data_IF_778478170032
#
_entry.id   IF_778478170032
#
_cell.length_a   1.000
_cell.length_b   1.000
_cell.length_c   1.000
_cell.angle_alpha   90.00
_cell.angle_beta   90.00
_cell.angle_gamma   90.00
#
_symmetry.space_group_name_H-M   'P 1'
#
loop_
_entity.id
_entity.type
_entity.pdbx_description
1 polymer ?
#
# COMPACT_ATOMS: atom_id res chain seq x y z
N UNK A 1 -4.15 1.18 5.51
CA UNK A 1 -3.19 2.44 5.44
C UNK A 1 -3.57 2.71 4.34
N UNK A 2 -3.14 4.15 3.49
CA UNK A 2 -3.02 4.59 2.01
C UNK A 2 -1.63 4.90 1.55
N UNK A 3 -1.75 6.42 2.08
CA UNK A 3 -0.48 6.83 1.65
C UNK A 3 0.66 6.62 1.89
N UNK A 4 0.53 5.68 3.93
CA UNK A 4 1.45 5.05 4.49
C UNK A 4 1.99 4.02 3.88
N UNK A 5 1.62 3.51 2.99
CA UNK A 5 2.03 2.42 1.97
C UNK A 5 2.78 2.60 1.21
N UNK A 6 2.01 3.51 0.19
CA UNK A 6 3.46 4.46 -0.86
C UNK A 6 4.25 4.61 -0.31
N UNK A 7 4.49 5.39 0.92
CA UNK A 7 5.56 5.84 1.89
C UNK A 7 6.49 4.72 1.54
N UNK A 8 6.65 3.77 2.32
CA UNK A 8 7.17 2.56 2.70
C UNK A 8 7.79 1.74 1.28
N UNK A 9 7.05 1.69 0.28
CA UNK A 9 7.04 1.75 -0.76
C UNK A 9 8.68 2.55 -2.14
N UNK A 10 8.31 3.85 -1.57
CA UNK A 10 8.82 4.91 -1.82
C UNK A 10 10.37 5.03 -0.83
N UNK A 11 10.57 4.85 0.37
CA UNK A 11 11.53 4.76 0.95
C UNK A 11 12.33 3.31 1.01
N UNK A 12 11.93 2.30 0.33
CA UNK A 12 12.12 1.27 0.21
C UNK A 12 13.54 1.62 -1.35
N UNK A 13 12.97 2.52 -2.33
CA UNK A 13 14.16 2.00 -3.42
C UNK A 13 15.50 2.29 -3.09
N UNK A 14 16.08 3.33 -2.07
CA UNK A 14 18.01 2.95 -2.01
C UNK A 14 17.77 1.54 -1.26
N UNK A 15 16.85 0.97 -1.06
CA UNK A 15 17.38 -0.18 -0.38
C UNK A 15 17.27 -1.42 -1.53
N UNK A 16 16.63 -1.41 -2.63
CA UNK A 16 16.53 -2.31 -3.98
C UNK A 16 16.40 -1.37 -5.24
N UNK A 17 17.68 -0.23 -5.86
CA UNK A 17 17.81 0.35 -6.42
C UNK A 17 17.61 -0.36 -7.73
N UNK A 18 17.80 -1.37 -8.05
CA UNK A 18 17.39 -2.10 -9.37
C UNK A 18 15.78 -2.91 -9.52
N UNK A 19 15.28 -2.40 -8.79
CA UNK A 19 14.18 -2.84 -8.62
C UNK A 19 13.49 -1.72 -8.92
N UNK A 20 12.58 -1.65 -10.11
CA UNK A 20 11.53 -0.42 -10.23
C UNK A 20 10.34 0.13 -9.74
N UNK A 21 9.73 0.99 -8.84
CA UNK A 21 9.22 1.47 -7.84
C UNK A 21 7.68 1.20 -8.35
N UNK A 22 7.36 0.88 -9.17
CA UNK A 22 5.93 0.11 -9.39
C UNK A 22 6.03 -1.44 -8.73
N UNK A 23 7.03 -1.92 -8.99
CA UNK A 23 7.01 -3.44 -8.40
C UNK A 23 7.23 -3.11 -6.86
N UNK A 24 7.31 -2.22 -6.07
CA UNK A 24 7.95 -1.42 -4.90
C UNK A 24 6.36 -1.47 -4.71
N UNK A 25 5.86 -0.96 -5.67
CA UNK A 25 4.46 0.36 -5.20
C UNK A 25 3.74 -1.80 -5.12
N UNK A 26 3.53 -2.27 -5.89
CA UNK A 26 3.04 -3.87 -6.47
C UNK A 26 3.13 -4.62 -4.76
N UNK A 27 3.98 -4.40 -4.22
CA UNK A 27 4.91 -5.20 -3.11
C UNK A 27 3.95 -4.29 -1.88
N UNK A 28 3.95 -2.72 -1.73
CA UNK A 28 3.67 -2.83 -0.92
C UNK A 28 2.26 -2.56 -0.68
N UNK A 29 1.68 -2.39 -2.04
CA UNK A 29 0.13 -3.22 -1.79
C UNK A 29 -0.83 -4.44 -2.52
N UNK A 30 -0.07 -5.44 -2.03
CA UNK A 30 0.31 -6.56 -2.41
C UNK A 30 -0.70 -7.41 -1.97
N UNK A 31 -1.14 -7.36 -1.10
CA UNK A 31 -2.54 -7.79 0.21
C UNK A 31 -3.57 -6.94 -0.20
N UNK A 32 -3.63 -5.29 -0.32
CA UNK A 32 -4.70 -4.35 -1.24
C UNK A 32 -5.16 -4.84 -2.22
N UNK A 33 -4.14 -5.42 -3.56
CA UNK A 33 -4.58 -5.70 -4.78
C UNK A 33 -5.26 -7.36 -4.86
N UNK A 34 -5.11 -8.16 -3.64
CA UNK A 34 -5.74 -9.56 -4.04
C UNK A 34 -6.91 -8.90 -3.32
N UNK A 35 -7.27 -8.28 -2.07
CA UNK A 35 -8.15 -8.35 -0.85
C UNK A 35 -9.54 -8.15 -1.88
N UNK A 36 -9.60 -6.81 -3.03
CA UNK A 36 -10.47 -6.58 -3.89
C UNK A 36 -10.81 -8.18 -4.75
N UNK A 37 -9.95 -9.25 -5.41
CA UNK A 37 -10.35 -10.35 -5.89
C UNK A 37 -11.37 -11.51 -5.26
N UNK A 38 -10.80 -11.36 -3.93
CA UNK A 38 -11.13 -12.22 -2.72
C UNK A 38 -12.79 -11.31 -2.68
N UNK A 39 -13.20 -10.20 -2.27
CA UNK A 39 -13.87 -9.93 -2.26
C UNK A 39 -15.25 -10.07 -3.61
N UNK A 40 -14.74 -10.18 -4.68
CA UNK A 40 -15.46 -10.29 -5.56
C UNK A 40 -15.75 -11.55 -5.81
N UNK A 41 -15.16 -12.89 -5.07
CA UNK A 41 -15.31 -14.16 -5.13
C UNK A 41 -16.08 -14.38 -4.16
N UNK A 42 -16.17 -13.52 -3.18
CA UNK A 42 -17.14 -13.65 -1.92
C UNK A 42 -16.53 -14.73 -0.98
N UNK A 43 -15.34 -14.21 -0.89
CA UNK A 43 -14.33 -15.45 0.19
C UNK A 43 -14.17 -14.61 1.14
N UNK A 44 -13.83 -13.30 0.90
CA UNK A 44 -14.03 -11.80 1.97
C UNK A 44 -14.78 -11.11 2.18
N UNK A 45 -15.12 -10.82 3.10
CA UNK A 45 -16.20 -9.48 2.88
C UNK A 45 -16.07 -8.14 3.85
N UNK A 46 -16.48 -7.52 3.11
CA UNK A 46 -16.54 -5.61 3.85
C UNK A 46 -18.11 -5.23 3.84
N UNK A 47 -18.85 -4.62 4.81
CA UNK A 47 -19.61 -3.77 4.41
C UNK A 47 -19.46 -2.30 4.87
N UNK A 48 -20.37 -1.74 4.35
CA UNK A 48 -20.04 -0.19 4.49
C UNK A 48 -21.19 0.36 5.16
N UNK A 49 -20.27 0.93 6.38
CA UNK A 49 -21.15 1.33 7.72
C UNK A 49 -20.53 2.32 8.21
N UNK A 50 -20.78 3.68 7.32
CA UNK A 50 -20.28 5.11 7.58
C UNK A 50 -20.30 5.18 8.97
N UNK A 51 -19.26 5.70 10.16
CA UNK A 51 -19.11 5.68 11.27
C UNK A 51 -18.65 4.02 12.19
N UNK A 52 -18.02 3.12 11.27
CA UNK A 52 -17.09 2.24 11.77
C UNK A 52 -15.65 2.31 12.74
N UNK A 53 -15.34 3.55 11.92
CA UNK A 53 -14.02 4.18 12.19
C UNK A 53 -14.20 5.75 11.96
N UNK A 54 -13.85 6.71 12.81
CA UNK A 54 -13.74 8.07 12.39
C UNK A 54 -13.35 8.50 10.63
N UNK A 55 -12.50 7.37 10.65
CA UNK A 55 -11.26 7.87 9.20
C UNK A 55 -12.03 6.86 7.79
N UNK A 56 -12.72 5.63 8.16
CA UNK A 56 -13.31 4.73 7.16
C UNK A 56 -14.44 4.35 7.58
N UNK A 57 -15.71 4.50 6.27
CA UNK A 57 -17.13 3.83 6.62
C UNK A 57 -16.88 2.90 6.52
N UNK A 58 -15.78 1.79 6.10
CA UNK A 58 -15.83 0.12 5.69
C UNK A 58 -15.86 -0.47 7.04
N UNK A 59 -16.65 -1.16 7.21
CA UNK A 59 -16.08 -2.32 8.90
C UNK A 59 -15.51 -4.04 7.68
N UNK A 60 -14.81 -4.17 7.95
CA UNK A 60 -14.19 -5.42 7.78
C UNK A 60 -14.31 -6.52 8.25
N UNK A 61 -15.04 -7.35 8.05
CA UNK A 61 -16.65 -8.09 8.70
C UNK A 61 -15.39 -9.83 8.61
N UNK A 62 -14.87 -10.32 7.51
CA UNK A 62 -14.34 -11.05 6.89
C UNK A 62 -13.19 -11.56 6.27
N UNK A 63 -12.03 -11.23 6.18
CA UNK A 63 -10.51 -11.10 5.69
C UNK A 63 -9.54 -11.94 6.19
N UNK A 64 -9.45 -13.35 6.46
CA UNK A 64 -8.63 -13.59 7.00
C UNK A 64 -7.31 -13.92 5.99
N UNK A 65 -7.96 -14.35 4.81
CA UNK A 65 -7.03 -14.84 3.92
C UNK A 65 -6.16 -14.15 2.70
N UNK A 66 -5.93 -12.86 3.28
CA UNK A 66 -5.03 -11.32 2.73
C UNK A 66 -4.95 -10.42 4.01
N UNK A 67 -5.65 -10.86 5.22
CA UNK A 67 -4.84 -10.21 6.32
C UNK A 67 -4.68 -10.16 7.39
N UNK A 68 -4.86 -11.63 8.02
CA UNK A 68 -4.21 -12.29 8.73
C UNK A 68 -2.61 -12.23 9.13
N UNK A 69 -2.46 -12.09 9.96
CA UNK A 69 -0.97 -11.94 10.37
C UNK A 69 -0.24 -13.24 9.51
N UNK A 70 -0.93 -14.23 9.70
CA UNK A 70 -0.13 -15.50 8.88
C UNK A 70 -0.50 -15.40 7.69
N UNK A 71 -1.54 -14.97 7.03
CA UNK A 71 -1.89 -14.41 6.07
C UNK A 71 -0.79 -13.81 5.16
N UNK A 72 -0.31 -12.73 5.69
CA UNK A 72 0.74 -11.76 5.60
C UNK A 72 2.22 -12.07 5.33
N UNK A 73 2.16 -13.41 6.58
CA UNK A 73 3.64 -13.56 6.44
C UNK A 73 3.97 -14.43 5.43
N UNK A 74 2.97 -15.39 4.95
CA UNK A 74 2.74 -16.24 3.75
C UNK A 74 2.90 -15.45 2.51
N UNK A 75 2.37 -14.31 2.10
CA UNK A 75 2.26 -13.44 1.14
C UNK A 75 3.45 -13.12 0.70
N UNK A 76 4.00 -12.64 2.40
CA UNK A 76 5.28 -11.68 2.05
C UNK A 76 6.64 -13.13 1.41
N UNK A 77 6.18 -14.21 2.14
CA UNK A 77 7.37 -15.15 1.90
C UNK A 77 6.98 -15.45 0.13
N UNK A 78 5.95 -15.81 -0.32
CA UNK A 78 5.80 -16.20 -1.83
C UNK A 78 5.68 -14.63 -2.40
N UNK A 79 5.53 -13.62 -2.45
CA UNK A 79 5.95 -12.41 -3.17
C UNK A 79 7.70 -12.86 -3.34
N UNK A 80 8.21 -12.72 -1.99
CA UNK A 80 9.69 -12.70 -2.28
C UNK A 80 10.48 -13.47 -2.78
N UNK A 81 9.95 -14.68 -2.42
CA UNK A 81 10.21 -16.47 -3.49
C UNK A 81 10.10 -15.72 -4.91
N UNK A 82 8.94 -15.12 -5.21
CA UNK A 82 8.58 -15.23 -6.75
C UNK A 82 9.36 -14.67 -7.44
N UNK A 83 10.76 -13.53 -6.80
CA UNK A 83 11.09 -12.27 -6.81
C UNK A 83 12.21 -12.84 -6.99
N UNK A 84 13.18 -14.11 -6.57
CA UNK A 84 14.36 -14.42 -6.22
C UNK A 84 15.06 -14.48 -7.47
N UNK A 85 14.60 -14.65 -8.65
CA UNK A 85 15.58 -14.46 -9.88
C UNK A 85 16.18 -12.71 -9.90
N UNK A 86 15.71 -11.90 -9.23
CA UNK A 86 15.93 -10.40 -8.97
C UNK A 86 17.16 -10.08 -8.34
N UNK A 87 17.65 -11.39 -6.83
CA UNK A 87 18.79 -11.33 -6.80
C UNK A 87 18.18 -11.57 -5.26
N UNK A 88 18.75 -12.14 -4.40
CA UNK A 88 18.39 -12.22 -2.75
C UNK A 88 18.01 -10.94 -2.08
N UNK A 89 18.69 -10.03 -2.25
CA UNK A 89 18.02 -8.58 -1.88
C UNK A 89 17.19 -8.11 -2.10
N UNK A 90 16.89 -7.69 -3.35
CA UNK A 90 15.54 -7.48 -4.21
C UNK A 90 14.51 -8.31 -3.75
N UNK A 91 14.73 -9.89 -3.41
CA UNK A 91 13.15 -10.86 -2.56
C UNK A 91 13.31 -10.80 -1.35
N UNK A 92 13.66 -10.19 -0.47
CA UNK A 92 14.15 -9.29 0.66
C UNK A 92 13.13 -8.45 0.86
N UNK A 93 13.89 -7.50 0.06
CA UNK A 93 12.94 -6.22 0.26
C UNK A 93 11.74 -6.24 -0.07
N UNK A 94 11.48 -6.91 -1.38
CA UNK A 94 10.33 -7.03 -2.10
C UNK A 94 9.36 -7.90 -0.99
N UNK A 95 9.68 -8.75 -0.11
CA UNK A 95 9.02 -9.90 0.91
C UNK A 95 8.91 -8.44 2.31
N UNK A 96 9.42 -8.17 2.24
CA UNK A 96 9.43 -6.82 3.85
C UNK A 96 8.41 -6.06 2.82
N UNK A 97 8.48 -5.22 2.03
CA UNK A 97 7.66 -4.75 1.88
C UNK A 97 5.78 -5.19 1.86
N UNK A 98 5.55 -6.40 1.76
CA UNK A 98 4.65 -7.12 1.95
C UNK A 98 4.23 -7.30 3.15
N UNK A 99 5.53 -7.86 3.94
CA UNK A 99 5.12 -7.52 5.30
C UNK A 99 4.85 -6.93 6.18
N UNK A 100 5.02 -5.41 5.75
CA UNK A 100 5.12 -4.05 6.10
C UNK A 100 3.80 -3.67 6.11
N UNK A 101 3.10 -4.32 5.73
CA UNK A 101 1.50 -4.11 5.22
C UNK A 101 0.95 -4.06 6.59
N UNK A 102 0.68 -5.46 6.70
CA UNK A 102 0.28 -5.95 8.11
C UNK A 102 0.45 -5.54 9.22
N UNK A 103 1.58 -4.58 9.23
CA UNK A 103 2.30 -4.01 10.57
C UNK A 103 1.72 -2.75 10.77
N UNK A 104 1.61 -1.98 9.44
CA UNK A 104 0.97 -0.57 9.22
C UNK A 104 -0.79 -0.67 9.69
N UNK A 105 -1.36 -1.68 9.40
CA UNK A 105 -2.66 -1.76 9.16
C UNK A 105 -3.02 -2.45 10.79
N UNK A 106 -2.12 -2.81 11.43
CA UNK A 106 -2.42 -3.12 12.74
C UNK A 106 -2.16 -2.06 13.99
N UNK A 107 -1.58 -0.60 13.13
CA UNK A 107 -1.73 0.39 13.75
C UNK A 107 -3.20 1.07 13.73
N UNK A 108 -3.38 1.28 12.09
CA UNK A 108 -4.50 1.74 11.81
C UNK A 108 -5.60 1.39 12.30
N UNK A 109 -5.98 0.07 12.04
CA UNK A 109 -6.97 -0.35 12.24
C UNK A 109 -7.55 -0.56 13.37
N UNK A 110 -9.16 -0.53 13.69
CA UNK A 110 -9.52 -1.02 15.09
C UNK A 110 -9.10 -2.51 15.39
N UNK A 111 -9.38 -3.23 16.73
CA UNK A 111 -9.18 -4.40 16.87
C UNK A 111 -10.28 -5.26 15.92
N UNK A 112 -9.74 -5.39 14.58
CA UNK A 112 -10.35 -6.46 13.32
C UNK A 112 -9.34 -7.51 12.66
N UNK A 113 -7.80 -7.42 12.76
CA UNK A 113 -7.15 -7.86 12.01
C UNK A 113 -6.54 -9.30 13.06
N UNK A 114 -7.06 -10.01 12.56
CA UNK A 114 -6.80 -11.85 12.87
C UNK A 114 -5.60 -11.75 12.85
N UNK A 115 -4.98 -12.76 14.01
CA UNK A 115 -3.33 -13.18 13.93
C UNK A 115 -3.35 -14.34 13.17
N UNK A 116 -4.60 -15.46 12.88
CA UNK A 116 -4.32 -16.32 11.30
C UNK A 116 -6.51 -16.63 11.32
N UNK A 117 -6.55 -17.29 10.60
CA UNK A 117 -7.88 -17.31 10.04
C UNK A 117 -9.18 -17.38 10.53
N UNK A 118 -8.67 -18.37 11.65
CA UNK A 118 -9.55 -18.72 13.16
C UNK A 118 -9.50 -18.15 14.56
N UNK A 119 -8.81 -17.30 14.35
CA UNK A 119 -7.94 -16.60 15.76
C UNK A 119 -9.02 -15.62 16.21
N UNK A 120 -9.47 -15.90 17.06
CA UNK A 120 -10.54 -15.04 18.24
C UNK A 120 -9.48 -13.73 18.87
N UNK A 121 -8.35 -13.96 18.73
CA UNK A 121 -7.34 -12.72 19.11
C UNK A 121 -7.33 -11.59 17.98
N UNK A 122 -8.16 -10.38 17.93
CA UNK A 122 -7.75 -9.53 16.92
C UNK A 122 -6.99 -8.15 17.27
N UNK A 123 -6.47 -7.95 16.28
CA UNK A 123 -5.29 -6.86 16.51
C UNK A 123 -5.77 -5.49 16.04
N UNK A 124 -5.35 -4.25 16.39
CA UNK A 124 -5.75 -3.43 16.04
C UNK A 124 -5.42 -2.23 17.22
N UNK A 125 -4.60 -0.93 16.97
CA UNK A 125 -4.71 0.28 17.90
C UNK A 125 -5.26 1.50 18.04
N UNK A 126 -6.14 1.24 16.52
CA UNK A 126 -7.49 1.84 16.62
C UNK A 126 -6.91 3.88 15.73
N UNK A 127 -5.58 3.93 15.18
CA UNK A 127 -5.49 5.35 14.84
C UNK A 127 -6.61 5.62 13.77
N UNK A 128 -7.11 4.67 13.57
CA UNK A 128 -8.18 5.62 12.55
C UNK A 128 -9.36 5.89 12.95
N UNK A 129 -9.49 5.53 14.22
CA UNK A 129 -10.59 6.22 15.66
C UNK A 129 -10.10 7.68 15.50
N UNK A 130 -9.00 8.44 15.11
CA UNK A 130 -9.04 9.74 15.18
C UNK A 130 -8.43 10.10 13.59
N UNK A 131 -9.42 11.54 12.64
CA UNK A 131 -9.15 11.80 11.58
C UNK A 131 -8.10 12.69 11.80
N UNK A 132 -7.38 13.26 11.90
CA UNK A 132 -6.32 14.20 12.36
C UNK A 132 -5.44 13.58 12.80
N UNK A 133 -5.30 12.84 13.61
CA UNK A 133 -3.97 11.32 14.15
C UNK A 133 -3.58 10.51 12.65
N UNK A 134 -4.65 10.34 12.39
CA UNK A 134 -4.33 9.35 10.63
C UNK A 134 -3.67 10.46 9.64
N UNK A 135 -4.24 11.64 9.60
CA UNK A 135 -3.89 12.36 8.19
C UNK A 135 -2.10 12.94 8.70
N UNK A 136 -1.88 13.28 9.92
CA UNK A 136 -1.07 13.79 10.27
C UNK A 136 0.15 12.34 10.07
N UNK A 137 -0.15 11.31 10.86
CA UNK A 137 0.67 10.15 10.48
C UNK A 137 1.05 9.30 9.31
N UNK A 138 -0.13 9.40 8.39
CA UNK A 138 0.28 8.86 7.09
C UNK A 138 0.79 10.11 6.50
N UNK A 139 0.14 10.91 6.76
CA UNK A 139 0.99 12.33 5.49
C UNK A 139 2.57 12.36 6.14
N UNK A 140 2.84 12.31 7.16
CA UNK A 140 4.00 12.61 7.78
C UNK A 140 5.22 11.44 7.17
N UNK A 141 4.73 9.82 6.78
CA UNK A 141 5.51 9.16 6.67
C UNK A 141 5.48 9.17 5.16
N UNK A 142 4.58 9.68 4.54
CA UNK A 142 4.45 9.77 3.15
C UNK A 142 5.38 10.67 2.98
N UNK A 143 5.69 11.91 3.03
CA UNK A 143 6.10 13.34 3.15
C UNK A 143 7.80 12.87 3.07
N UNK A 144 7.76 11.61 4.44
CA UNK A 144 9.28 11.19 4.53
C UNK A 144 9.92 10.38 3.43
N UNK A 145 8.62 9.72 3.25
CA UNK A 145 9.08 8.40 1.74
C UNK A 145 9.73 9.48 0.70
N UNK A 146 8.83 10.50 0.20
CA UNK A 146 8.76 11.19 -0.82
C UNK A 146 10.29 12.02 -0.44
N UNK A 147 10.66 12.08 0.59
CA UNK A 147 12.00 13.06 0.45
C UNK A 147 13.05 11.88 0.50
N UNK A 148 12.68 11.00 1.16
CA UNK A 148 13.78 9.18 0.94
C UNK A 148 13.98 9.33 -0.64
N UNK A 149 12.64 9.07 -1.16
CA UNK A 149 12.74 8.71 -2.46
C UNK A 149 13.65 10.05 -3.70
N UNK A 150 13.38 11.07 -3.22
CA UNK A 150 13.74 12.14 -4.50
C UNK A 150 14.99 12.41 -4.12
N UNK A 151 15.40 12.09 -3.15
CA UNK A 151 17.22 12.06 -2.47
C UNK A 151 17.86 11.05 -3.16
N UNK A 152 17.44 9.95 -2.90
CA UNK A 152 18.18 8.58 -3.96
C UNK A 152 17.46 8.75 -5.21
N UNK A 153 16.42 9.19 -5.81
CA UNK A 153 16.21 8.82 -7.24
C UNK A 153 16.11 10.06 -7.89
N UNK A 154 16.66 11.12 -8.22
CA UNK A 154 16.99 12.29 -8.76
C UNK A 154 16.34 11.96 -10.36
N UNK A 155 15.62 12.83 -10.68
CA UNK A 155 15.51 13.08 -12.56
C UNK A 155 16.44 13.25 -13.18
N UNK A 156 16.09 12.68 -14.21
CA UNK A 156 17.60 12.52 -15.02
C UNK A 156 16.86 13.57 -16.46
N UNK A 157 15.54 14.00 -16.54
CA UNK A 157 15.23 14.83 -17.73
C UNK A 157 13.88 15.35 -16.98
N UNK A 158 13.34 16.07 -17.84
CA UNK A 158 11.50 16.75 -17.29
C UNK A 158 10.12 15.77 -16.97
N UNK A 159 10.30 14.59 -17.98
CA UNK A 159 9.88 13.85 -17.73
C UNK A 159 9.68 12.86 -16.49
N UNK A 160 10.68 12.87 -16.20
CA UNK A 160 10.64 12.18 -14.74
C UNK A 160 10.67 13.64 -13.69
N UNK A 161 10.48 14.52 -13.53
CA UNK A 161 9.69 15.68 -12.86
C UNK A 161 8.58 15.49 -13.41
N UNK A 162 7.91 15.68 -14.14
CA UNK A 162 6.39 15.90 -14.49
C UNK A 162 5.74 14.79 -13.92
N UNK A 163 6.29 13.20 -13.90
CA UNK A 163 5.84 11.68 -13.88
C UNK A 163 5.80 11.73 -12.69
N UNK A 164 6.76 11.86 -11.94
CA UNK A 164 6.66 11.47 -10.16
C UNK A 164 6.01 12.98 -9.31
N UNK A 165 6.04 14.13 -9.95
CA UNK A 165 4.96 15.05 -8.73
C UNK A 165 3.76 14.76 -9.33
N UNK A 166 3.40 14.68 -10.61
CA UNK A 166 2.19 14.24 -11.11
C UNK A 166 1.32 12.87 -10.24
N UNK A 167 2.08 11.67 -10.15
CA UNK A 167 2.15 11.01 -9.32
C UNK A 167 1.74 10.86 -7.65
N UNK A 168 2.62 11.70 -6.96
CA UNK A 168 2.66 12.18 -5.56
C UNK A 168 0.92 13.21 -5.41
N UNK A 169 0.98 14.54 -6.40
CA UNK A 169 -0.30 15.39 -6.54
C UNK A 169 -1.90 14.16 -6.50
N UNK A 170 -1.76 13.01 -7.98
CA UNK A 170 -2.58 11.99 -7.79
C UNK A 170 -3.01 11.49 -6.75
N UNK A 171 -2.01 11.02 -5.63
CA UNK A 171 -1.98 9.86 -4.77
C UNK A 171 -2.62 11.04 -3.82
N UNK A 172 -1.83 12.02 -3.41
CA UNK A 172 -2.77 13.44 -2.60
C UNK A 172 -4.45 13.75 -2.43
N UNK A 173 -4.48 13.50 -3.99
CA UNK A 173 -6.00 14.10 -4.78
C UNK A 173 -6.86 12.46 -4.21
N UNK A 174 -6.07 11.28 -4.31
CA UNK A 174 -6.98 10.07 -4.14
C UNK A 174 -7.03 9.91 -2.88
N UNK A 175 -5.91 10.46 -1.96
CA UNK A 175 -6.18 10.61 -0.26
C UNK A 175 -6.96 11.48 -0.08
N UNK A 176 -7.06 13.02 -0.42
CA UNK A 176 -8.24 13.77 0.19
C UNK A 176 -9.55 12.86 -0.71
N UNK A 177 -10.09 12.68 -1.74
CA UNK A 177 -11.18 11.87 -1.47
C UNK A 177 -11.39 10.97 -1.28
N UNK A 178 -10.72 10.18 -0.69
CA UNK A 178 -10.87 8.97 0.29
C UNK A 178 -11.24 9.69 1.91
N UNK A 179 -10.77 10.57 2.61
CA UNK A 179 -10.87 11.23 3.69
C UNK A 179 -12.10 12.19 3.66
N UNK A 180 -12.65 12.79 2.33
CA UNK A 180 -13.49 13.99 2.37
C UNK A 180 -14.51 13.36 1.46
N UNK A 181 -14.46 12.13 0.47
CA UNK A 181 -15.32 11.85 -0.10
C UNK A 181 -16.89 10.93 0.26
N UNK A 182 -17.99 11.00 -0.38
CA UNK A 182 -19.04 9.57 0.35
C UNK A 182 -18.53 8.28 0.31
N UNK A 183 -19.06 8.04 1.01
CA UNK A 183 -18.90 6.36 1.21
C UNK A 183 -19.07 5.53 0.54
N UNK A 184 -18.23 4.83 -0.65
CA UNK A 184 -18.39 3.97 -1.61
C UNK A 184 -20.14 3.55 -1.64
N UNK A 185 -20.22 3.62 -3.04
CA UNK A 185 -21.63 3.49 -3.21
C UNK A 185 -22.37 1.85 -3.47
N UNK A 186 -21.04 0.85 -3.36
CA UNK A 186 -21.83 -0.48 -3.22
C UNK A 186 -19.91 -1.35 -2.89
N UNK A 187 -19.74 -2.29 -2.38
CA UNK A 187 -18.67 -3.03 -2.61
C UNK A 187 -18.34 -3.37 -3.19
N UNK A 188 -18.88 -4.04 -4.86
CA UNK A 188 -18.47 -4.29 -6.05
C UNK A 188 -17.32 -2.66 -6.15
N UNK A 189 -17.77 -1.48 -6.03
CA UNK A 189 -17.20 -0.31 -6.77
C UNK A 189 -16.12 -0.20 -5.45
N UNK A 190 -15.68 -0.16 -4.34
CA UNK A 190 -14.52 -0.82 -3.77
C UNK A 190 -13.59 -1.35 -4.38
N UNK A 191 -14.24 -2.97 -4.43
CA UNK A 191 -13.34 -3.92 -5.53
C UNK A 191 -12.55 -3.30 -6.56
N UNK A 192 -13.80 -2.85 -7.63
CA UNK A 192 -12.80 -2.27 -8.91
C UNK A 192 -11.91 -0.96 -8.60
N UNK A 193 -12.38 0.46 -8.10
CA UNK A 193 -11.23 1.08 -7.59
C UNK A 193 -10.26 0.57 -7.23
N UNK A 194 -10.43 -0.39 -6.28
CA UNK A 194 -9.11 -0.96 -5.40
C UNK A 194 -7.78 -1.61 -6.32
N UNK A 195 -8.68 -2.32 -7.31
CA UNK A 195 -8.04 -3.35 -8.28
C UNK A 195 -7.57 -2.27 -9.89
N UNK A 196 -8.51 -0.90 -10.12
CA UNK A 196 -7.93 -0.11 -11.29
C UNK A 196 -6.46 0.88 -10.53
N UNK A 197 -7.22 1.67 -9.10
CA UNK A 197 -5.73 1.87 -8.38
C UNK A 197 -4.59 1.34 -8.44
N UNK A 198 -4.59 0.01 -8.39
CA UNK A 198 -3.79 -0.96 -7.82
C UNK A 198 -2.83 -1.13 -9.42
N UNK A 199 -2.94 -1.15 -10.42
CA UNK A 199 -2.70 -1.12 -11.70
C UNK A 199 -1.94 0.26 -12.17
N UNK A 200 -2.93 1.54 -11.70
CA UNK A 200 -3.02 2.63 -12.34
C UNK A 200 -1.59 3.25 -11.69
N UNK A 201 -1.05 3.09 -9.88
CA UNK A 201 -0.41 3.51 -9.43
C UNK A 201 1.17 2.57 -9.78
N UNK A 202 0.79 0.76 -10.00
CA UNK A 202 2.48 0.39 -10.60
C UNK A 202 2.70 0.65 -11.65
N UNK A 203 1.94 0.98 -12.65
CA UNK A 203 2.13 1.53 -13.93
C UNK A 203 2.67 2.97 -13.87
N UNK A 204 2.15 3.61 -13.59
CA UNK A 204 2.23 5.12 -13.05
C UNK A 204 3.96 5.27 -12.94
N UNK A 205 4.20 4.62 -11.07
CA UNK A 205 4.96 4.85 -10.28
C UNK A 205 6.37 4.11 -11.10
N UNK A 206 6.33 3.21 -12.25
CA UNK A 206 7.35 2.34 -12.94
C UNK A 206 7.65 3.04 -14.16
N UNK A 207 6.61 3.86 -14.70
CA UNK A 207 7.15 5.11 -15.59
C UNK A 207 7.86 6.28 -15.59
N UNK A 208 7.58 6.77 -13.94
CA UNK A 208 7.99 7.96 -13.36
C UNK A 208 9.59 7.51 -13.06
N UNK A 209 9.69 6.45 -12.73
CA UNK A 209 10.79 5.85 -12.35
C UNK A 209 11.68 5.42 -13.24
N UNK A 210 11.33 5.27 -14.13
CA UNK A 210 12.40 4.89 -15.35
C UNK A 210 12.90 6.05 -15.89
N UNK A 211 12.47 7.39 -15.55
CA UNK A 211 13.00 8.47 -15.88
C UNK A 211 14.37 9.15 -15.11
N UNK A 212 14.06 8.30 -13.76
CA UNK A 212 14.62 8.73 -12.79
C UNK A 212 15.59 7.61 -12.19
N UNK A 213 16.64 8.39 -11.44
CA UNK A 213 17.90 7.69 -10.47
C UNK A 213 19.24 7.71 -10.82
N UNK A 214 19.86 7.56 -10.31
CA UNK A 214 21.48 7.83 -10.81
C UNK A 214 21.79 7.36 -11.60
N UNK A 215 22.81 7.64 -12.95
CA UNK A 215 23.52 7.40 -13.91
C UNK A 215 24.29 6.23 -13.16
N UNK A 216 24.28 5.23 -13.60
CA UNK A 216 25.44 3.61 -12.93
C UNK A 216 26.89 4.55 -13.04
N UNK A 217 27.14 3.79 -12.41
CA UNK A 217 28.96 4.30 -12.06
C UNK A 217 29.08 2.68 -12.94
N UNK A 218 29.75 2.92 -14.04
CA UNK A 218 30.50 1.76 -14.35
C UNK A 218 31.51 1.29 -13.83
#
# INVERSE_FOLDING_TARGET
MFVGHAAVALAAKPLAPRVSLGLLFVAAYWIDIVWPVLLLAGVERVEIRPGDTAFTPLAFVHYPWTHSLAAAVAWSALFGLAFLRLGKRAALVLGLLVASHWVLDAIAHRPDLPLWPASELLIGFGLWNSVPATMLIEGALFAAGVAIYVRHAPARDRTGVVAFWGLIGFLLLAYAGNVMGPPPPSVPAIAYVGLAGGVLFAVWAWWADRHRGRARRQ
#
